data_IF_972984195919
#
_entry.id   IF_972984195919
#
_cell.length_a   1.000
_cell.length_b   1.000
_cell.length_c   1.000
_cell.angle_alpha   90.00
_cell.angle_beta   90.00
_cell.angle_gamma   90.00
#
_symmetry.space_group_name_H-M   'P 1'
#
loop_
_entity.id
_entity.type
_entity.pdbx_description
1 polymer ?
#
# COMPACT_ATOMS: atom_id res chain seq x y z
N UNK A 1 -12.20 -12.64 7.84
CA UNK A 1 -11.48 -10.99 8.64
C UNK A 1 -11.60 -10.47 7.38
N UNK A 2 -12.21 -9.11 8.04
CA UNK A 2 -12.03 -8.01 7.33
C UNK A 2 -10.93 -6.90 7.75
N UNK A 3 -10.08 -6.80 6.80
CA UNK A 3 -8.35 -5.75 7.17
C UNK A 3 -8.22 -5.48 5.58
N UNK A 4 -7.54 -4.59 5.57
CA UNK A 4 -7.44 -3.98 4.73
C UNK A 4 -5.36 -3.68 4.15
N UNK A 5 -5.40 -3.43 2.76
CA UNK A 5 -4.35 -3.36 2.68
C UNK A 5 -4.06 -2.16 1.95
N UNK A 6 -2.80 -1.48 2.14
CA UNK A 6 -2.82 0.05 1.91
C UNK A 6 -1.79 -0.54 1.02
N UNK A 7 -1.91 0.57 -0.44
CA UNK A 7 -1.34 0.68 -1.46
C UNK A 7 -0.48 2.17 -1.08
N UNK A 8 0.93 2.26 -1.58
CA UNK A 8 1.19 3.97 -1.35
C UNK A 8 0.95 4.87 -1.57
N UNK A 9 0.06 4.44 -2.38
CA UNK A 9 -0.95 6.00 -2.99
C UNK A 9 -1.64 6.68 -1.43
N UNK A 10 -2.34 5.38 -1.00
CA UNK A 10 -3.49 5.99 -0.19
C UNK A 10 -1.99 6.23 1.67
N UNK A 11 -0.91 5.41 1.46
CA UNK A 11 -0.09 5.42 3.10
C UNK A 11 0.56 7.03 2.71
N UNK A 12 1.00 7.47 1.44
CA UNK A 12 1.03 9.18 1.15
C UNK A 12 0.47 9.89 1.24
N UNK A 13 -1.08 9.29 0.88
CA UNK A 13 -2.03 10.81 1.27
C UNK A 13 -2.36 10.41 2.73
N UNK A 14 -2.15 9.45 3.31
CA UNK A 14 -2.49 9.67 4.74
C UNK A 14 -1.95 10.45 5.79
N UNK A 15 -0.27 10.21 5.35
CA UNK A 15 0.81 11.11 5.60
C UNK A 15 0.62 12.62 5.57
N UNK A 16 -0.20 13.12 4.93
CA UNK A 16 -0.82 14.40 4.79
C UNK A 16 -1.59 15.29 5.74
N UNK A 17 -1.94 13.98 6.89
CA UNK A 17 -3.22 14.43 8.06
C UNK A 17 -4.35 15.24 7.13
N UNK A 18 -3.94 17.13 7.94
CA UNK A 18 -5.12 17.99 7.81
C UNK A 18 -5.13 18.02 6.10
N UNK A 19 -4.02 17.94 5.41
CA UNK A 19 -4.11 18.21 3.91
C UNK A 19 -4.66 16.99 3.03
N UNK A 20 -5.13 16.10 3.70
CA UNK A 20 -5.20 15.02 2.85
C UNK A 20 -6.80 14.77 2.17
N UNK A 21 -6.91 14.31 1.35
CA UNK A 21 -8.41 14.12 0.20
C UNK A 21 -9.62 14.03 1.69
N UNK A 22 -10.66 14.69 1.41
CA UNK A 22 -11.74 14.47 2.70
C UNK A 22 -11.90 13.34 2.77
N UNK A 23 -12.07 12.50 1.31
CA UNK A 23 -12.64 11.28 1.31
C UNK A 23 -11.78 10.06 1.93
N UNK A 24 -10.52 10.33 1.64
CA UNK A 24 -9.60 9.37 2.44
C UNK A 24 -9.71 9.21 3.53
N UNK A 25 -9.66 10.55 4.23
CA UNK A 25 -9.19 10.76 5.25
C UNK A 25 -10.72 10.38 6.35
N UNK A 26 -12.14 10.67 5.63
CA UNK A 26 -13.07 9.60 6.10
C UNK A 26 -13.09 8.62 6.20
N UNK A 27 -12.70 7.91 5.05
CA UNK A 27 -12.76 6.09 5.22
C UNK A 27 -11.65 5.68 6.48
N UNK A 28 -10.27 6.56 6.19
CA UNK A 28 -9.29 5.93 7.36
C UNK A 28 -10.04 6.19 8.58
N UNK A 29 -10.65 7.67 9.02
CA UNK A 29 -11.38 7.37 10.48
C UNK A 29 -12.17 6.47 10.48
N UNK A 30 -12.71 5.70 9.89
CA UNK A 30 -14.09 4.79 9.81
C UNK A 30 -13.39 3.45 10.23
N UNK A 31 -12.14 3.15 10.24
CA UNK A 31 -11.29 1.72 10.18
C UNK A 31 -10.48 1.63 11.32
N UNK A 32 -10.79 0.50 12.27
CA UNK A 32 -9.89 0.09 13.23
C UNK A 32 -8.06 0.69 12.88
N UNK A 33 -7.00 0.93 13.39
CA UNK A 33 -5.72 1.18 12.95
C UNK A 33 -5.60 -0.18 12.80
N UNK A 34 -5.66 -1.39 13.80
CA UNK A 34 -5.16 -2.49 13.69
C UNK A 34 -5.65 -3.55 12.44
N UNK A 35 -6.50 -2.84 11.45
CA UNK A 35 -7.21 -3.82 10.63
C UNK A 35 -6.38 -3.26 9.08
N UNK A 36 -5.08 -2.22 9.28
CA UNK A 36 -4.67 -1.79 8.22
C UNK A 36 -3.65 -2.36 7.81
N UNK A 37 -3.18 -2.87 7.27
CA UNK A 37 -1.72 -3.88 6.76
C UNK A 37 -0.65 -3.29 5.73
N UNK A 38 0.36 -3.20 5.50
CA UNK A 38 1.43 -3.00 4.82
C UNK A 38 1.84 -4.18 4.13
N UNK A 39 2.38 -3.97 2.59
CA UNK A 39 3.54 -4.43 1.63
C UNK A 39 4.57 -4.26 2.36
N UNK A 40 5.72 -5.10 2.45
CA UNK A 40 7.04 -4.78 2.24
C UNK A 40 7.43 -3.79 1.27
N UNK A 41 6.83 -4.54 0.15
CA UNK A 41 6.92 -3.37 -1.57
C UNK A 41 6.38 -1.78 -0.59
N UNK A 42 5.66 -1.70 -0.15
CA UNK A 42 5.33 -0.20 0.26
C UNK A 42 6.62 0.02 0.75
N UNK A 43 6.78 -0.19 1.73
CA UNK A 43 8.37 0.60 2.27
C UNK A 43 9.24 0.56 1.48
N UNK A 44 9.48 -0.61 0.66
CA UNK A 44 10.62 0.03 -0.30
C UNK A 44 10.19 0.76 -0.83
N UNK A 45 9.07 0.96 -1.56
CA UNK A 45 8.58 2.59 -2.52
C UNK A 45 8.76 3.39 -1.88
N UNK A 46 8.42 3.99 -0.88
CA UNK A 46 8.66 4.56 0.35
C UNK A 46 10.06 5.08 0.28
N UNK A 47 10.94 3.83 0.45
CA UNK A 47 12.48 4.32 0.72
C UNK A 47 12.61 4.74 -0.43
N UNK A 48 12.19 4.07 -1.93
CA UNK A 48 13.00 4.56 -3.08
C UNK A 48 12.21 6.20 -3.33
N UNK A 49 11.53 6.83 -2.75
CA UNK A 49 10.89 8.30 -2.74
C UNK A 49 11.73 8.91 -1.98
N UNK A 50 12.38 8.35 -0.78
CA UNK A 50 13.34 9.31 -0.29
C UNK A 50 14.49 9.57 -1.30
N UNK A 51 14.74 8.22 -1.77
CA UNK A 51 16.58 8.68 -1.99
C UNK A 51 15.89 9.30 -2.83
N UNK A 52 15.00 9.34 -4.07
CA UNK A 52 14.83 10.13 -5.33
C UNK A 52 14.78 11.85 -4.44
N UNK A 53 14.05 11.91 -4.08
CA UNK A 53 13.62 13.23 -3.03
C UNK A 53 15.17 14.03 -2.88
N UNK A 54 16.12 13.33 -2.03
CA UNK A 54 17.49 13.73 -1.63
C UNK A 54 18.17 14.49 -2.39
N UNK A 55 17.93 13.77 -3.96
CA UNK A 55 18.83 14.59 -5.06
C UNK A 55 18.82 16.23 -5.25
N UNK A 56 17.02 16.35 -4.56
CA UNK A 56 16.36 18.03 -4.67
C UNK A 56 16.47 18.62 -3.50
N UNK A 57 16.15 18.20 -2.76
CA UNK A 57 15.71 18.40 -1.15
C UNK A 57 16.28 17.69 -0.05
N UNK A 58 17.52 17.66 0.63
CA UNK A 58 18.19 16.68 1.64
C UNK A 58 17.24 17.34 3.10
N UNK A 59 16.67 17.82 3.27
CA UNK A 59 15.53 18.01 4.19
C UNK A 59 14.71 17.00 4.61
N UNK A 60 13.72 17.78 2.65
CA UNK A 60 12.74 17.04 2.77
C UNK A 60 12.67 15.49 2.97
N UNK A 61 14.23 14.93 2.27
CA UNK A 61 14.51 13.38 2.54
C UNK A 61 14.86 12.96 3.79
N UNK A 62 15.14 13.78 4.70
CA UNK A 62 15.20 13.62 6.12
C UNK A 62 13.87 13.45 6.84
N UNK A 63 13.03 14.13 6.35
CA UNK A 63 11.77 14.12 7.26
C UNK A 63 11.05 13.04 6.88
N UNK A 64 11.07 12.51 5.41
CA UNK A 64 10.99 11.41 4.97
C UNK A 64 11.27 10.43 5.54
N UNK A 65 12.22 9.93 5.01
CA UNK A 65 12.95 8.77 6.56
C UNK A 65 12.98 8.76 7.68
N UNK A 66 12.49 9.25 8.33
CA UNK A 66 11.85 9.76 9.76
C UNK A 66 10.57 9.38 9.72
N UNK A 67 9.61 9.59 8.84
CA UNK A 67 8.60 9.28 8.89
C UNK A 67 8.37 7.92 8.72
N UNK A 68 9.18 7.06 7.67
CA UNK A 68 9.46 6.00 6.95
C UNK A 68 9.67 5.09 8.13
N UNK A 69 10.92 5.41 9.28
CA UNK A 69 11.05 4.38 10.27
C UNK A 69 10.26 4.55 10.92
N UNK A 70 9.08 5.59 11.27
CA UNK A 70 8.20 5.70 12.20
C UNK A 70 7.34 4.69 12.12
N UNK A 71 6.51 4.83 11.04
CA UNK A 71 5.73 3.96 9.71
C UNK A 71 6.04 2.07 9.97
N UNK A 72 7.39 2.01 9.98
CA UNK A 72 7.78 0.35 10.18
C UNK A 72 7.63 0.12 11.26
N UNK A 73 7.75 1.07 12.45
CA UNK A 73 7.35 0.65 13.88
C UNK A 73 6.18 0.64 14.31
N UNK A 74 5.22 1.12 13.95
CA UNK A 74 3.71 1.16 13.74
C UNK A 74 2.92 0.14 13.25
N UNK A 75 3.84 0.00 12.39
CA UNK A 75 3.12 -1.20 11.40
C UNK A 75 3.94 -2.71 11.94
N UNK A 76 4.75 -2.98 12.56
CA UNK A 76 5.86 -4.11 12.81
C UNK A 76 5.51 -5.19 12.88
N UNK A 77 3.98 -5.45 13.49
CA UNK A 77 3.15 -6.43 13.30
C UNK A 77 2.35 -7.08 12.41
N UNK A 78 2.43 -5.54 11.66
CA UNK A 78 0.91 -5.70 10.23
C UNK A 78 1.96 -5.65 8.70
N UNK A 79 3.38 -5.69 8.85
CA UNK A 79 3.96 -5.68 7.67
C UNK A 79 4.26 -6.97 7.15
N UNK A 80 3.77 -7.48 5.83
CA UNK A 80 3.37 -8.65 5.17
C UNK A 80 4.71 -8.55 4.08
N UNK A 81 5.32 -9.70 4.16
CA UNK A 81 6.36 -10.15 3.12
C UNK A 81 5.83 -10.74 2.13
N UNK A 82 6.91 -10.86 1.04
CA UNK A 82 6.13 -11.43 0.11
C UNK A 82 6.74 -13.34 0.39
N UNK A 83 5.59 -14.11 0.50
CA UNK A 83 5.73 -15.76 0.63
C UNK A 83 6.09 -16.06 -0.67
N UNK A 84 6.50 -17.16 -0.72
CA UNK A 84 6.40 -18.32 -1.73
C UNK A 84 4.86 -19.02 -2.15
N UNK A 85 3.58 -18.54 -1.27
CA UNK A 85 2.80 -18.40 -1.81
C UNK A 85 1.97 -17.36 -2.72
N UNK A 86 2.63 -15.85 -2.05
CA UNK A 86 2.16 -14.77 -2.67
C UNK A 86 2.69 -14.73 -4.17
N UNK A 87 4.04 -14.89 -4.36
CA UNK A 87 4.70 -15.27 -5.50
C UNK A 87 3.73 -16.08 -6.63
N UNK A 88 3.69 -16.98 -5.83
CA UNK A 88 2.54 -18.02 -7.08
C UNK A 88 1.44 -17.25 -7.68
N UNK A 89 0.43 -17.03 -6.49
CA UNK A 89 -0.11 -16.09 -6.45
C UNK A 89 -0.37 -14.75 -7.62
N UNK A 90 0.92 -14.49 -7.68
CA UNK A 90 1.03 -13.29 -8.58
C UNK A 90 1.18 -14.14 -10.01
N UNK A 91 1.95 -15.02 -10.06
CA UNK A 91 2.44 -15.66 -11.35
C UNK A 91 1.07 -15.84 -11.82
N UNK A 92 0.04 -16.32 -10.93
CA UNK A 92 -1.40 -17.00 -11.51
C UNK A 92 -2.49 -15.47 -12.27
N UNK A 93 -2.29 -14.67 -11.38
CA UNK A 93 -3.03 -13.29 -11.74
C UNK A 93 -2.45 -12.63 -12.85
N UNK A 94 -1.06 -12.43 -12.88
CA UNK A 94 -0.47 -11.83 -14.29
C UNK A 94 -0.19 -12.51 -15.22
N UNK A 95 -1.14 -14.05 -15.25
CA UNK A 95 -1.03 -14.88 -16.84
C UNK A 95 -2.04 -14.48 -16.82
N UNK A 96 -3.38 -13.96 -16.44
CA UNK A 96 -4.58 -13.48 -16.70
C UNK A 96 -4.51 -12.17 -17.64
N UNK A 97 -3.70 -11.42 -17.27
CA UNK A 97 -3.51 -10.13 -18.41
C UNK A 97 -2.38 -9.27 -18.13
N UNK A 98 -2.03 -8.27 -18.99
CA UNK A 98 -0.44 -7.73 -18.51
C UNK A 98 -1.13 -6.91 -16.95
N UNK A 99 -0.44 -6.84 -16.33
CA UNK A 99 -0.60 -6.10 -14.86
C UNK A 99 1.00 -5.65 -14.49
N UNK A 100 0.63 -4.12 -13.83
CA UNK A 100 2.43 -3.73 -13.66
C UNK A 100 2.55 -4.34 -11.93
N UNK A 101 4.13 -5.08 -12.18
CA UNK A 101 4.43 -6.17 -11.21
C UNK A 101 4.02 -5.70 -10.04
N UNK A 102 4.28 -4.56 -9.47
CA UNK A 102 4.00 -3.92 -8.01
C UNK A 102 2.44 -3.94 -7.74
N UNK A 103 1.45 -4.07 -8.37
CA UNK A 103 0.32 -3.71 -8.69
C UNK A 103 -0.03 -5.43 -8.48
N UNK A 104 0.56 -6.14 -9.29
CA UNK A 104 0.29 -7.51 -9.44
C UNK A 104 0.47 -8.26 -7.86
N UNK A 105 1.69 -7.77 -7.28
CA UNK A 105 2.10 -8.69 -6.18
C UNK A 105 1.45 -7.90 -4.73
N UNK A 106 0.59 -7.06 -5.34
CA UNK A 106 0.15 -6.31 -3.95
C UNK A 106 -1.32 -6.75 -4.10
N UNK A 107 -1.66 -7.08 -4.89
CA UNK A 107 -3.35 -8.00 -5.69
C UNK A 107 -2.98 -9.44 -4.63
N UNK A 108 -2.04 -10.17 -5.21
CA UNK A 108 -1.53 -11.20 -4.65
C UNK A 108 -1.30 -11.19 -3.47
N UNK A 109 -1.14 -10.50 -2.49
CA UNK A 109 -1.09 -9.86 -1.25
C UNK A 109 -2.51 -10.19 -0.73
N UNK A 110 -3.02 -9.40 -1.31
CA UNK A 110 -4.65 -9.02 -0.73
C UNK A 110 -5.22 -9.72 -1.02
N UNK A 111 -5.25 -10.62 -1.89
CA UNK A 111 -5.92 -11.97 -2.33
C UNK A 111 -5.63 -13.41 -1.17
N UNK A 112 -4.38 -13.52 -0.81
CA UNK A 112 -3.26 -14.65 -0.18
C UNK A 112 -3.94 -14.10 1.21
N UNK A 113 -4.59 -13.18 1.45
CA UNK A 113 -4.35 -12.62 3.76
C UNK A 113 -5.59 -12.02 3.32
N UNK A 114 -6.95 -12.18 2.12
CA UNK A 114 -8.30 -12.06 2.63
C UNK A 114 -8.23 -10.55 2.69
N UNK A 115 -7.37 -9.65 2.40
CA UNK A 115 -7.62 -8.72 3.00
C UNK A 115 -8.03 -8.08 1.16
N UNK A 116 -8.92 -6.41 1.84
CA UNK A 116 -8.83 -5.37 0.45
C UNK A 116 -8.30 -4.81 0.85
N UNK A 117 -7.56 -4.66 -1.02
CA UNK A 117 -6.53 -3.88 -1.86
C UNK A 117 -7.13 -2.40 -1.39
N UNK A 118 -6.56 -1.54 -0.82
CA UNK A 118 -6.93 -0.19 -1.12
C UNK A 118 -5.91 1.10 -1.61
N UNK A 119 -6.83 1.65 -2.70
CA UNK A 119 -5.70 1.71 -4.18
C UNK A 119 -6.58 3.04 -4.75
N UNK A 120 -6.39 4.11 -4.86
CA UNK A 120 -6.10 4.51 -6.22
C UNK A 120 -6.81 4.04 -8.09
N UNK A 121 -5.19 3.03 -7.84
CA UNK A 121 -5.18 2.49 -9.42
C UNK A 121 -6.04 1.44 -9.26
N UNK A 122 -7.47 1.89 -9.02
CA UNK A 122 -7.82 0.46 -9.50
C UNK A 122 -8.04 -0.10 -10.97
N UNK A 123 -7.97 0.12 -11.91
CA UNK A 123 -8.09 0.03 -13.21
C UNK A 123 -7.01 -1.10 -13.32
N UNK A 124 -5.71 -0.64 -12.40
CA UNK A 124 -4.69 -2.13 -12.64
C UNK A 124 -4.78 -3.57 -11.72
N UNK A 125 -5.88 -3.36 -10.96
CA UNK A 125 -6.13 -4.58 -10.17
C UNK A 125 -7.75 -5.22 -10.69
N UNK A 126 -8.57 -4.44 -11.38
CA UNK A 126 -9.37 -4.80 -11.23
C UNK A 126 -9.67 -5.92 -12.36
N UNK A 127 -11.05 -7.02 -12.13
CA UNK A 127 -11.25 -7.88 -12.60
C UNK A 127 -10.29 -9.17 -11.94
N UNK A 128 -9.37 -8.85 -10.96
CA UNK A 128 -8.50 -10.15 -10.94
C UNK A 128 -9.01 -11.15 -9.85
N UNK A 129 -10.23 -10.92 -9.85
CA UNK A 129 -11.11 -11.47 -8.29
C UNK A 129 -10.76 -11.23 -7.11
N UNK A 130 -10.08 -9.82 -6.61
CA UNK A 130 -9.01 -9.16 -5.73
C UNK A 130 -10.34 -8.33 -5.33
N UNK A 131 -10.78 -8.07 -3.82
CA UNK A 131 -11.30 -7.26 -3.50
C UNK A 131 -10.78 -6.10 -3.29
N UNK A 132 -11.45 -4.88 -4.26
CA UNK A 132 -10.58 -3.70 -3.75
C UNK A 132 -10.91 -2.38 -3.79
N UNK A 133 -10.76 -1.33 -3.08
CA UNK A 133 -11.67 0.02 -2.30
C UNK A 133 -10.76 0.96 -2.84
N UNK A 134 -11.36 1.69 -3.40
CA UNK A 134 -10.66 3.53 -3.92
C UNK A 134 -10.93 4.52 -2.81
N UNK A 135 -10.54 4.73 -1.96
CA UNK A 135 -11.10 5.65 -0.77
C UNK A 135 -11.39 7.20 -0.91
N UNK A 136 -10.79 7.50 -2.91
CA UNK A 136 -11.22 9.09 -3.04
C UNK A 136 -12.52 9.17 -3.85
N UNK A 137 -12.74 8.18 -3.73
CA UNK A 137 -14.37 8.30 -4.49
C UNK A 137 -15.80 7.43 -3.58
#
# INVERSE_FOLDING_TARGET
MNGFLLDTNVVSELRKRERCAPKVNAWAEGVEPNQNFLSVLVIGELARGAILRRRTDHAAADVLEQWITRLARLYADRILPITLEIAREWGRLSALRPIPPEDGLLAATAHVHRLTLVTRNTKNVQGLGVSVLNPWI
#
